data_IF_197573390930
#
_entry.id   IF_197573390930
#
_cell.length_a   1.000
_cell.length_b   1.000
_cell.length_c   1.000
_cell.angle_alpha   90.00
_cell.angle_beta   90.00
_cell.angle_gamma   90.00
#
_symmetry.space_group_name_H-M   'P 1'
#
loop_
_entity.id
_entity.type
_entity.pdbx_description
1 polymer ?
#
# COMPACT_ATOMS: atom_id res chain seq x y z
N UNK A 1 -44.35 3.24 17.82
CA UNK A 1 -43.43 4.37 18.20
C UNK A 1 -42.36 4.54 17.15
N UNK A 2 -42.66 6.01 16.81
CA UNK A 2 -41.84 6.68 15.42
C UNK A 2 -40.35 6.69 15.84
N UNK A 3 -39.77 6.47 14.88
CA UNK A 3 -38.42 5.88 14.26
C UNK A 3 -37.48 6.99 14.78
N UNK A 4 -36.69 7.46 15.18
CA UNK A 4 -35.60 8.40 15.08
C UNK A 4 -34.35 8.63 14.13
N UNK A 5 -34.75 9.43 13.46
CA UNK A 5 -34.18 9.57 12.50
C UNK A 5 -32.70 9.93 12.48
N UNK A 6 -31.56 8.58 11.54
CA UNK A 6 -30.40 9.06 11.23
C UNK A 6 -29.52 9.74 10.40
N UNK A 7 -28.55 10.53 11.03
CA UNK A 7 -27.85 11.46 10.18
C UNK A 7 -27.89 11.07 8.82
N UNK A 8 -27.30 9.71 7.95
CA UNK A 8 -27.43 9.49 7.06
C UNK A 8 -28.62 9.45 6.27
N UNK A 9 -29.83 9.23 6.74
CA UNK A 9 -31.24 9.35 6.01
C UNK A 9 -31.53 10.85 5.47
N UNK A 10 -30.75 11.86 6.14
CA UNK A 10 -31.10 12.82 6.50
C UNK A 10 -30.47 13.96 5.44
N UNK A 11 -29.18 13.90 5.56
CA UNK A 11 -27.66 14.70 5.32
C UNK A 11 -26.50 14.12 5.46
N UNK A 12 -25.40 14.70 4.61
CA UNK A 12 -24.32 13.81 4.63
C UNK A 12 -22.83 15.12 3.92
N UNK A 13 -22.06 15.07 4.61
CA UNK A 13 -20.70 16.53 4.03
C UNK A 13 -20.88 15.33 2.85
N UNK A 14 -20.87 15.63 1.95
CA UNK A 14 -20.89 14.68 0.88
C UNK A 14 -19.41 15.00 0.33
N UNK A 15 -19.05 16.39 -0.44
CA UNK A 15 -18.08 16.90 -0.89
C UNK A 15 -16.71 16.83 -0.06
N UNK A 16 -17.01 16.77 1.66
CA UNK A 16 -15.68 16.29 2.49
C UNK A 16 -15.10 15.14 2.35
N UNK A 17 -16.09 14.30 1.96
CA UNK A 17 -16.35 12.87 2.12
C UNK A 17 -15.58 12.23 0.75
N UNK A 18 -16.02 13.08 -0.42
CA UNK A 18 -15.21 12.94 -1.52
C UNK A 18 -13.85 13.29 -1.77
N UNK A 19 -13.36 14.63 -1.45
CA UNK A 19 -12.15 15.38 -1.35
C UNK A 19 -11.17 14.21 -0.30
N UNK A 20 -11.62 13.99 0.54
CA UNK A 20 -10.95 13.09 1.46
C UNK A 20 -10.57 11.94 0.77
N UNK A 21 -11.58 10.87 0.67
CA UNK A 21 -11.74 9.76 -0.24
C UNK A 21 -10.71 10.04 -1.57
N UNK A 22 -10.79 10.91 -2.41
CA UNK A 22 -9.60 10.96 -3.27
C UNK A 22 -8.47 11.54 -2.77
N UNK A 23 -7.81 11.81 -1.80
CA UNK A 23 -6.54 12.55 -1.54
C UNK A 23 -6.17 11.18 -0.49
N UNK A 24 -6.94 9.74 0.07
CA UNK A 24 -6.34 9.02 0.46
C UNK A 24 -5.79 8.01 -0.67
N UNK A 25 -5.81 8.11 -1.78
CA UNK A 25 -5.63 7.15 -2.98
C UNK A 25 -3.95 7.90 -3.01
N UNK A 26 -3.23 8.76 -2.76
CA UNK A 26 -2.09 9.45 -2.70
C UNK A 26 -1.29 8.61 -1.51
N UNK A 27 -1.76 8.67 -0.53
CA UNK A 27 -1.20 8.03 0.63
C UNK A 27 -0.23 6.79 0.75
N UNK A 28 0.73 6.81 1.03
CA UNK A 28 1.65 5.68 0.90
C UNK A 28 2.23 5.32 2.38
N UNK A 29 2.16 6.03 3.06
CA UNK A 29 3.10 5.70 4.43
C UNK A 29 1.62 5.25 5.47
N UNK A 30 1.53 3.95 6.00
CA UNK A 30 0.80 3.49 7.25
C UNK A 30 -0.52 3.38 6.34
N UNK A 31 -0.78 3.87 5.51
CA UNK A 31 -2.53 3.30 4.41
C UNK A 31 -1.91 1.78 3.90
N UNK A 32 -3.49 1.30 4.86
CA UNK A 32 -3.40 -0.65 4.52
C UNK A 32 -3.34 -1.30 3.07
N UNK A 33 -3.27 -0.41 2.04
CA UNK A 33 -3.04 -0.33 0.92
C UNK A 33 -1.38 -1.31 0.61
N UNK A 34 -0.53 -0.53 1.43
CA UNK A 34 0.78 -1.04 1.19
C UNK A 34 1.24 -2.57 1.81
N UNK A 35 0.06 -2.97 2.84
CA UNK A 35 0.55 -4.03 3.52
C UNK A 35 0.03 -5.08 2.39
N UNK A 36 -1.17 -5.16 1.40
CA UNK A 36 -1.35 -6.03 0.22
C UNK A 36 -2.69 -5.34 -0.85
N UNK A 37 -1.88 -5.28 -1.73
CA UNK A 37 -3.25 -4.57 -2.58
C UNK A 37 -4.71 -4.89 -2.76
N UNK A 38 -5.55 -4.35 -2.67
CA UNK A 38 -6.91 -5.23 -2.58
C UNK A 38 -7.78 -4.57 -3.62
N UNK A 39 -8.05 -4.87 -4.91
CA UNK A 39 -8.78 -4.34 -6.04
C UNK A 39 -9.73 -3.85 -6.22
N UNK A 40 -10.54 -3.80 -4.74
CA UNK A 40 -11.98 -3.38 -4.45
C UNK A 40 -11.85 -3.01 -2.83
N UNK A 41 -10.71 -2.12 -2.90
CA UNK A 41 -11.01 -1.56 -1.09
C UNK A 41 -11.85 -0.29 -1.13
N UNK A 42 -12.47 -0.19 -0.60
CA UNK A 42 -14.01 1.33 -0.11
C UNK A 42 -12.55 2.25 0.54
N UNK A 43 -12.63 3.45 0.37
CA UNK A 43 -11.68 4.04 0.97
C UNK A 43 -12.51 4.32 2.35
N UNK A 44 -11.54 4.58 3.11
CA UNK A 44 -11.38 4.56 5.24
C UNK A 44 -12.17 5.90 5.24
N UNK A 45 -12.58 6.99 4.46
CA UNK A 45 -13.16 7.74 4.49
C UNK A 45 -14.33 8.14 4.58
N UNK A 46 -14.81 7.33 3.10
CA UNK A 46 -16.10 6.69 3.20
C UNK A 46 -16.77 5.78 4.32
N UNK A 47 -16.21 4.52 4.25
CA UNK A 47 -16.53 3.54 5.03
C UNK A 47 -16.64 4.32 6.40
N UNK A 48 -15.77 5.48 7.34
CA UNK A 48 -15.78 5.57 8.24
C UNK A 48 -17.14 6.84 8.75
N UNK A 49 -17.03 7.59 7.53
CA UNK A 49 -18.11 8.41 7.60
C UNK A 49 -19.76 7.72 7.63
N UNK A 50 -19.88 6.75 6.59
CA UNK A 50 -20.78 6.23 6.34
C UNK A 50 -21.25 5.23 7.80
N UNK A 51 -20.51 4.40 8.66
CA UNK A 51 -20.59 3.87 10.07
C UNK A 51 -20.88 4.84 11.09
N UNK A 52 -20.91 6.19 11.11
CA UNK A 52 -20.48 7.12 11.83
C UNK A 52 -21.96 7.41 11.98
N UNK A 53 -22.34 7.92 10.49
CA UNK A 53 -23.61 8.78 10.00
C UNK A 53 -25.00 8.06 10.02
N UNK A 54 -24.45 6.53 10.33
CA UNK A 54 -25.61 5.49 10.16
C UNK A 54 -25.85 4.93 11.81
N UNK A 55 -25.06 5.18 12.90
CA UNK A 55 -25.67 5.36 14.36
C UNK A 55 -25.89 6.26 15.20
N UNK A 56 -25.29 7.39 14.69
CA UNK A 56 -25.95 9.13 15.01
C UNK A 56 -26.78 9.63 14.82
N UNK A 57 -27.82 10.00 15.64
CA UNK A 57 -29.29 10.51 14.99
C UNK A 57 -29.33 11.83 14.50
N UNK A 58 -30.39 12.13 13.86
CA UNK A 58 -30.01 13.64 12.98
C UNK A 58 -30.43 14.49 14.37
N UNK A 59 -29.58 15.20 14.67
CA UNK A 59 -29.88 16.38 15.72
C UNK A 59 -30.97 17.34 15.89
N UNK A 60 -31.60 17.62 14.83
CA UNK A 60 -32.64 18.08 14.75
C UNK A 60 -33.89 17.29 14.78
N UNK A 61 -33.63 15.94 15.14
CA UNK A 61 -35.04 15.06 14.75
C UNK A 61 -35.51 15.34 16.03
N UNK A 62 -36.68 15.65 16.39
CA UNK A 62 -37.37 15.95 17.74
C UNK A 62 -37.32 14.88 18.61
N UNK A 63 -37.31 13.92 18.34
CA UNK A 63 -36.85 12.69 19.40
C UNK A 63 -35.29 12.24 19.68
N UNK A 64 -34.54 12.72 19.03
CA UNK A 64 -33.12 13.05 19.27
C UNK A 64 -33.04 13.01 20.56
N UNK A 65 -31.78 11.93 21.66
CA UNK A 65 -31.54 12.13 22.88
C UNK A 65 -31.15 13.26 23.03
N UNK A 66 -31.46 14.37 24.41
CA UNK A 66 -31.18 15.71 24.42
C UNK A 66 -29.77 15.76 25.01
N UNK A 67 -29.20 14.37 25.50
CA UNK A 67 -27.73 14.66 25.46
C UNK A 67 -26.68 14.64 24.32
N UNK A 68 -27.14 13.58 23.40
CA UNK A 68 -26.82 14.09 22.07
C UNK A 68 -26.83 15.23 21.32
N UNK A 69 -28.10 16.09 21.68
CA UNK A 69 -28.11 17.11 20.82
C UNK A 69 -26.79 18.72 21.88
N UNK A 70 -27.38 17.94 23.20
CA UNK A 70 -25.98 18.97 23.37
C UNK A 70 -24.62 18.88 23.56
N UNK A 71 -23.98 17.86 23.09
CA UNK A 71 -22.58 17.42 22.70
C UNK A 71 -23.01 17.94 21.40
N UNK A 72 -23.40 17.64 20.49
CA UNK A 72 -23.57 18.37 19.34
C UNK A 72 -23.23 19.91 19.08
N UNK A 73 -24.23 20.42 20.41
CA UNK A 73 -23.43 22.05 20.60
C UNK A 73 -22.46 22.35 21.08
N UNK A 74 -22.21 21.35 21.37
CA UNK A 74 -20.58 21.50 22.73
C UNK A 74 -19.31 21.39 21.33
N UNK A 75 -19.77 20.69 20.61
CA UNK A 75 -18.52 20.27 19.59
C UNK A 75 -18.16 22.21 18.82
N UNK A 76 -16.26 21.84 18.27
CA UNK A 76 -15.74 23.08 17.65
C UNK A 76 -16.42 23.61 16.77
N UNK A 77 -17.05 24.85 16.39
CA UNK A 77 -17.70 26.07 15.32
C UNK A 77 -16.24 25.32 14.38
N UNK A 78 -17.19 25.06 12.87
CA UNK A 78 -16.00 24.87 11.84
C UNK A 78 -16.74 26.12 10.96
N UNK A 79 -16.28 25.21 9.58
CA UNK A 79 -16.86 26.28 8.45
C UNK A 79 -17.81 26.90 7.88
N UNK A 80 -19.31 25.39 8.59
CA UNK A 80 -20.28 25.46 8.18
C UNK A 80 -21.40 26.43 8.98
N UNK A 81 -20.60 26.79 10.41
CA UNK A 81 -21.29 27.58 11.49
C UNK A 81 -21.30 28.93 10.89
N UNK A 82 -22.67 29.58 10.89
CA UNK A 82 -23.15 30.47 10.98
C UNK A 82 -23.60 31.85 12.58
N UNK A 83 -24.11 32.42 11.99
CA UNK A 83 -23.97 33.21 13.13
C UNK A 83 -25.21 32.71 14.43
N UNK A 84 -26.13 31.89 13.64
CA UNK A 84 -27.04 30.99 14.76
C UNK A 84 -26.56 29.38 14.40
N UNK A 85 -25.65 29.33 14.64
CA UNK A 85 -25.66 27.99 14.24
C UNK A 85 -26.09 26.52 14.99
N UNK A 86 -26.34 25.80 14.15
CA UNK A 86 -27.56 24.41 14.78
C UNK A 86 -26.19 23.57 15.34
N UNK A 87 -26.87 22.18 16.10
CA UNK A 87 -26.66 21.44 16.67
C UNK A 87 -25.91 20.39 15.10
N UNK A 88 -26.47 20.59 14.20
CA UNK A 88 -26.55 19.93 12.51
C UNK A 88 -25.04 20.65 12.32
N UNK A 89 -24.67 21.52 12.02
CA UNK A 89 -24.16 22.33 10.96
C UNK A 89 -22.84 21.82 11.91
N UNK A 90 -22.70 22.10 13.42
CA UNK A 90 -21.53 21.63 14.12
C UNK A 90 -20.84 20.02 13.94
N UNK A 91 -22.11 19.27 13.89
CA UNK A 91 -21.84 18.18 13.80
C UNK A 91 -21.17 17.64 12.41
N UNK A 92 -21.90 17.96 11.16
CA UNK A 92 -21.10 18.59 9.83
C UNK A 92 -19.57 18.94 9.86
N UNK A 93 -19.08 19.61 10.78
CA UNK A 93 -18.14 20.30 10.89
C UNK A 93 -17.00 19.37 11.54
N UNK A 94 -17.71 18.67 12.79
CA UNK A 94 -17.17 17.39 12.93
C UNK A 94 -17.19 15.80 12.07
N UNK A 95 -17.87 16.08 11.41
CA UNK A 95 -17.58 14.65 10.24
C UNK A 95 -16.61 15.35 9.24
N UNK A 96 -16.62 16.25 9.19
CA UNK A 96 -15.56 16.67 7.75
C UNK A 96 -14.19 16.76 8.77
N UNK A 97 -13.75 17.12 9.74
CA UNK A 97 -12.79 16.63 10.54
C UNK A 97 -12.78 15.06 10.81
N UNK A 98 -13.62 14.49 10.90
CA UNK A 98 -13.43 12.88 11.32
C UNK A 98 -13.10 11.78 9.86
N UNK A 99 -13.08 12.59 8.53
CA UNK A 99 -13.13 11.64 7.62
C UNK A 99 -11.79 11.68 7.24
N UNK A 100 -10.96 12.66 7.53
CA UNK A 100 -9.55 12.95 6.86
C UNK A 100 -8.73 11.95 7.56
N UNK A 101 -7.70 11.66 6.82
CA UNK A 101 -6.44 10.68 6.69
C UNK A 101 -6.09 11.25 8.27
N UNK A 102 -5.43 12.36 8.70
CA UNK A 102 -5.17 12.63 10.50
C UNK A 102 -5.73 12.17 11.23
N UNK A 103 -7.37 11.85 11.26
CA UNK A 103 -8.33 11.97 12.14
C UNK A 103 -8.11 10.36 12.28
N UNK A 104 -7.33 9.41 11.77
CA UNK A 104 -7.45 7.93 11.61
C UNK A 104 -6.63 7.20 12.80
N UNK A 105 -5.70 8.84 13.66
CA UNK A 105 -4.68 8.24 14.48
C UNK A 105 -5.22 9.44 15.56
N UNK A 106 -5.77 10.54 15.74
CA UNK A 106 -6.27 11.54 16.14
C UNK A 106 -7.40 10.91 17.21
N UNK A 107 -6.84 10.61 18.45
CA UNK A 107 -7.39 9.97 19.79
C UNK A 107 -8.50 11.12 20.54
N UNK A 108 -8.27 12.30 20.47
CA UNK A 108 -9.47 13.41 20.40
C UNK A 108 -10.48 13.23 19.96
N UNK A 109 -10.20 13.00 18.56
CA UNK A 109 -11.42 12.87 17.50
C UNK A 109 -12.39 12.04 17.34
N UNK A 110 -11.10 10.63 18.00
CA UNK A 110 -12.23 9.29 18.11
C UNK A 110 -12.86 8.85 19.12
N UNK A 111 -12.00 9.80 19.45
CA UNK A 111 -12.87 9.84 21.44
C UNK A 111 -14.34 10.51 21.31
N UNK A 112 -14.09 11.72 20.80
CA UNK A 112 -15.42 12.35 20.44
C UNK A 112 -16.04 11.45 19.96
N UNK A 113 -16.15 10.65 18.30
CA UNK A 113 -17.12 10.05 17.58
C UNK A 113 -17.55 8.94 18.37
N UNK A 114 -16.78 8.42 19.50
CA UNK A 114 -17.21 7.26 20.25
C UNK A 114 -18.47 7.90 21.20
N UNK A 115 -17.83 8.86 21.57
CA UNK A 115 -19.32 9.31 22.62
C UNK A 115 -20.55 10.10 21.86
N UNK A 116 -20.53 10.59 20.93
CA UNK A 116 -21.23 10.95 20.15
C UNK A 116 -21.91 9.40 19.70
N UNK A 117 -21.57 8.13 19.46
CA UNK A 117 -22.17 6.92 18.79
C UNK A 117 -23.21 6.51 20.31
N UNK A 118 -21.67 6.53 21.54
CA UNK A 118 -22.69 5.98 22.74
C UNK A 118 -23.75 6.47 23.17
N UNK A 119 -24.01 8.47 23.16
CA UNK A 119 -25.06 8.69 23.02
C UNK A 119 -26.05 9.00 22.27
N UNK A 120 -25.99 8.24 21.62
CA UNK A 120 -27.01 8.65 20.08
C UNK A 120 -27.38 6.67 20.27
N UNK A 121 -26.86 5.98 20.53
CA UNK A 121 -27.18 4.76 20.94
C UNK A 121 -27.65 4.09 22.23
N UNK A 122 -27.52 4.95 23.19
CA UNK A 122 -28.34 4.78 24.70
C UNK A 122 -27.41 4.11 24.90
N UNK A 123 -26.08 3.91 25.07
CA UNK A 123 -25.15 3.43 25.61
C UNK A 123 -24.83 1.55 24.91
N UNK A 124 -25.59 1.72 24.31
CA UNK A 124 -25.37 0.15 23.62
C UNK A 124 -25.44 0.12 22.26
N UNK A 125 -23.96 0.51 21.58
CA UNK A 125 -24.03 0.69 19.91
C UNK A 125 -23.99 -1.13 19.46
N UNK A 126 -24.60 -0.87 18.09
CA UNK A 126 -25.20 -2.96 17.63
C UNK A 126 -23.52 -3.09 17.60
N UNK A 127 -22.82 -4.49 17.09
CA UNK A 127 -22.50 -4.69 16.85
C UNK A 127 -22.03 -4.93 14.99
N UNK A 128 -20.98 -4.74 14.65
CA UNK A 128 -21.37 -4.53 13.02
C UNK A 128 -20.77 -5.77 12.34
N UNK A 129 -21.00 -6.00 11.54
CA UNK A 129 -21.00 -7.51 10.75
C UNK A 129 -20.73 -6.96 9.16
N UNK A 130 -19.50 -7.43 8.51
CA UNK A 130 -19.67 -7.20 7.24
C UNK A 130 -18.87 -8.60 6.65
N UNK A 131 -19.83 -9.47 5.87
CA UNK A 131 -19.86 -10.99 5.75
C UNK A 131 -18.64 -10.82 4.20
N UNK A 132 -18.46 -9.73 3.75
CA UNK A 132 -17.44 -9.46 2.53
C UNK A 132 -16.59 -8.62 2.88
N UNK A 133 -15.49 -8.68 3.66
CA UNK A 133 -14.80 -7.70 4.25
C UNK A 133 -13.42 -7.27 3.11
N UNK A 134 -13.28 -8.37 2.15
CA UNK A 134 -12.47 -7.57 1.26
C UNK A 134 -10.76 -7.26 2.14
N UNK A 135 -10.51 -6.33 1.43
CA UNK A 135 -9.43 -5.15 1.72
C UNK A 135 -9.69 -4.79 3.75
N UNK A 136 -10.75 -5.08 4.18
CA UNK A 136 -10.86 -4.49 6.09
C UNK A 136 -11.72 -3.15 5.96
N UNK A 137 -11.68 -2.41 5.02
CA UNK A 137 -12.06 -1.13 5.29
C UNK A 137 -13.38 -0.70 6.11
N UNK A 138 -13.85 -1.90 6.07
CA UNK A 138 -15.46 -1.33 7.19
C UNK A 138 -15.01 -1.80 8.39
N UNK A 139 -14.70 -2.89 8.70
CA UNK A 139 -14.67 -3.49 9.63
C UNK A 139 -13.23 -2.57 10.82
N UNK A 140 -12.56 -2.35 9.73
CA UNK A 140 -11.20 -1.59 10.52
C UNK A 140 -11.91 0.04 11.15
N UNK A 141 -12.58 0.85 9.96
CA UNK A 141 -13.45 1.82 10.74
C UNK A 141 -13.97 1.73 11.96
N UNK A 142 -15.28 0.82 11.55
CA UNK A 142 -15.67 0.25 12.60
C UNK A 142 -15.19 0.03 14.16
N UNK A 143 -14.03 -0.64 14.10
CA UNK A 143 -13.09 -0.90 15.23
C UNK A 143 -12.49 0.37 15.85
N UNK A 144 -11.92 1.55 14.88
CA UNK A 144 -11.39 2.83 14.77
C UNK A 144 -12.97 3.99 15.96
N UNK A 145 -14.09 3.50 15.49
CA UNK A 145 -14.77 3.89 15.83
C UNK A 145 -15.64 3.56 17.02
N UNK A 146 -14.65 2.37 17.75
CA UNK A 146 -15.34 2.00 19.59
C UNK A 146 -16.40 0.52 18.84
N UNK A 147 -16.53 -0.14 17.81
CA UNK A 147 -17.64 -1.00 17.59
C UNK A 147 -17.20 -2.11 17.72
N UNK A 148 -18.02 -3.34 18.27
CA UNK A 148 -17.37 -4.40 17.74
C UNK A 148 -17.43 -4.92 16.87
N UNK A 149 -16.65 -4.95 15.88
CA UNK A 149 -16.19 -5.61 14.37
C UNK A 149 -16.07 -7.31 14.04
N UNK A 150 -16.93 -7.84 13.34
CA UNK A 150 -17.21 -8.80 12.84
C UNK A 150 -17.07 -8.97 11.52
N UNK A 151 -16.26 -9.37 11.00
CA UNK A 151 -15.60 -9.67 9.38
C UNK A 151 -15.76 -10.88 9.11
N UNK A 152 -16.14 -11.58 7.92
CA UNK A 152 -16.13 -12.66 7.30
C UNK A 152 -15.80 -12.40 5.79
N UNK A 153 -14.35 -13.51 5.03
CA UNK A 153 -14.64 -13.11 3.36
C UNK A 153 -14.58 -14.55 3.49
N UNK A 154 -14.85 -15.28 1.93
CA UNK A 154 -13.87 -16.46 1.22
C UNK A 154 -13.02 -16.70 0.78
N UNK A 155 -12.36 -15.46 0.53
CA UNK A 155 -10.74 -15.15 -0.24
C UNK A 155 -9.89 -15.50 1.02
N UNK A 156 -9.01 -16.25 1.36
CA UNK A 156 -8.40 -16.84 2.44
C UNK A 156 -7.07 -15.20 2.23
N UNK A 157 -6.81 -15.04 1.05
CA UNK A 157 -6.10 -13.78 1.09
C UNK A 157 -6.93 -12.33 2.11
N UNK A 158 -8.30 -12.06 1.58
CA UNK A 158 -8.70 -10.93 2.35
C UNK A 158 -9.08 -11.15 3.77
N UNK A 159 -9.38 -13.00 3.81
CA UNK A 159 -8.78 -13.06 6.01
C UNK A 159 -7.70 -12.96 6.33
N UNK A 160 -6.84 -13.11 5.32
CA UNK A 160 -5.22 -12.84 6.22
C UNK A 160 -4.90 -11.84 6.05
N UNK A 161 -5.41 -10.48 5.72
CA UNK A 161 -5.64 -9.26 5.35
C UNK A 161 -6.20 -8.73 6.45
N UNK A 162 -7.54 -9.14 7.03
CA UNK A 162 -8.27 -8.21 8.12
C UNK A 162 -7.91 -9.33 9.58
N UNK A 163 -7.09 -10.39 9.45
CA UNK A 163 -6.49 -10.89 10.80
C UNK A 163 -5.09 -9.77 10.99
N UNK A 164 -4.28 -9.42 9.91
CA UNK A 164 -3.50 -8.65 10.07
C UNK A 164 -3.51 -7.10 10.50
N UNK A 165 -4.76 -6.87 10.20
CA UNK A 165 -5.05 -5.64 9.87
C UNK A 165 -6.06 -5.46 11.47
N UNK A 166 -6.92 -5.89 11.93
CA UNK A 166 -7.89 -5.77 12.55
C UNK A 166 -8.00 -7.08 13.99
N UNK A 167 -7.45 -7.91 13.41
CA UNK A 167 -7.53 -9.16 14.89
C UNK A 167 -6.67 -9.13 15.54
N UNK A 168 -5.22 -9.46 14.98
CA UNK A 168 -4.35 -9.07 15.77
C UNK A 168 -3.66 -8.34 16.24
N UNK A 169 -3.60 -6.75 15.73
CA UNK A 169 -3.18 -6.13 16.42
C UNK A 169 -3.55 -5.90 17.98
N UNK A 170 -4.64 -5.36 17.76
CA UNK A 170 -5.71 -5.30 19.52
C UNK A 170 -5.32 -6.31 20.36
N UNK A 171 -5.12 -7.78 20.10
CA UNK A 171 -4.60 -8.34 20.74
C UNK A 171 -3.55 -8.46 21.22
N UNK A 172 -2.66 -7.72 21.02
CA UNK A 172 -1.45 -7.24 21.61
C UNK A 172 -0.78 -5.80 22.02
N UNK A 173 -2.23 -5.49 21.99
CA UNK A 173 -2.22 -3.44 21.98
C UNK A 173 -1.98 -3.36 23.82
N UNK A 174 -1.05 -2.65 23.97
CA UNK A 174 -0.09 -2.11 25.29
C UNK A 174 0.30 -3.43 25.97
N UNK A 175 0.99 -4.61 25.30
CA UNK A 175 1.28 -5.16 25.98
C UNK A 175 3.41 -5.39 25.19
N UNK A 176 3.98 -5.40 26.26
CA UNK A 176 5.51 -5.48 25.71
C UNK A 176 5.88 -6.42 25.05
N UNK A 177 6.90 -6.45 23.92
CA UNK A 177 7.45 -7.35 22.67
C UNK A 177 8.04 -8.53 23.59
N UNK A 178 7.98 -9.83 22.88
CA UNK A 178 8.29 -10.93 22.75
C UNK A 178 10.21 -11.12 22.63
N UNK A 179 10.33 -10.54 22.01
CA UNK A 179 12.05 -10.98 21.40
C UNK A 179 12.82 -10.37 21.89
N UNK A 180 14.26 -11.24 22.12
CA UNK A 180 14.95 -11.01 22.80
C UNK A 180 15.89 -9.73 23.40
N UNK A 181 15.83 -8.67 22.28
CA UNK A 181 16.69 -7.64 22.05
C UNK A 181 15.82 -6.28 22.97
N UNK A 182 14.40 -6.76 23.33
CA UNK A 182 13.86 -5.64 23.84
C UNK A 182 12.97 -6.37 24.75
N UNK A 183 13.24 -7.34 25.26
CA UNK A 183 12.70 -8.34 26.63
C UNK A 183 14.07 -7.85 27.44
N UNK A 184 15.32 -8.49 27.30
CA UNK A 184 16.15 -8.30 28.25
C UNK A 184 17.17 -7.11 28.08
N UNK A 185 18.07 -6.54 28.63
CA UNK A 185 19.28 -5.62 28.44
C UNK A 185 20.14 -5.86 27.88
N UNK A 186 19.85 -6.85 26.66
CA UNK A 186 21.34 -6.79 25.88
C UNK A 186 21.99 -5.30 25.18
N UNK A 187 22.74 -4.89 25.51
CA UNK A 187 23.22 -3.63 25.01
C UNK A 187 22.66 -3.57 23.10
N UNK A 188 21.96 -2.69 23.00
CA UNK A 188 21.94 -2.47 21.19
C UNK A 188 22.98 -1.76 21.06
N UNK A 189 23.11 -1.65 19.81
CA UNK A 189 24.74 -0.99 19.40
C UNK A 189 24.51 -0.44 19.25
N UNK A 190 23.88 0.74 19.82
CA UNK A 190 23.75 1.73 20.29
C UNK A 190 23.45 2.12 21.70
N UNK A 191 24.53 1.79 22.42
CA UNK A 191 24.74 2.81 23.52
C UNK A 191 23.31 3.19 24.70
N UNK A 192 22.58 2.15 24.44
CA UNK A 192 21.15 2.53 25.47
C UNK A 192 21.11 1.61 26.67
N UNK A 193 21.70 1.73 28.05
CA UNK A 193 21.50 0.85 29.07
C UNK A 193 20.09 0.56 29.46
N UNK A 194 19.77 -0.73 29.76
CA UNK A 194 18.61 -1.68 29.89
C UNK A 194 18.12 -0.91 31.05
N UNK A 195 18.17 -0.10 31.78
CA UNK A 195 17.60 0.75 32.67
C UNK A 195 16.47 1.96 32.48
N UNK A 196 16.38 2.28 30.80
CA UNK A 196 15.69 3.14 30.08
C UNK A 196 14.71 2.42 29.23
N UNK A 197 14.98 0.91 29.37
CA UNK A 197 13.93 -0.13 28.62
C UNK A 197 12.58 0.00 29.36
N UNK A 198 12.91 -0.59 30.97
CA UNK A 198 12.20 -0.33 32.13
C UNK A 198 10.86 0.83 32.04
N UNK A 199 11.13 1.82 31.24
CA UNK A 199 10.38 2.87 31.37
C UNK A 199 9.71 2.88 30.19
N UNK A 200 9.85 2.60 28.81
CA UNK A 200 9.01 2.56 27.88
C UNK A 200 7.45 1.71 27.91
N UNK A 201 6.60 2.87 28.22
CA UNK A 201 5.28 2.70 28.01
C UNK A 201 4.88 1.83 26.77
N UNK A 202 4.53 0.87 26.34
CA UNK A 202 4.53 0.10 24.94
C UNK A 202 2.99 0.61 24.97
N UNK A 203 2.29 1.86 24.11
CA UNK A 203 1.65 2.30 23.55
C UNK A 203 0.92 1.36 22.34
N UNK A 204 -0.43 1.30 22.45
CA UNK A 204 -0.80 0.60 21.38
C UNK A 204 -0.26 -0.65 20.46
N UNK A 205 -0.47 -0.86 19.40
CA UNK A 205 0.59 -1.60 18.49
C UNK A 205 2.52 -1.76 18.86
N UNK A 206 2.47 -0.83 19.25
CA UNK A 206 4.11 -0.42 19.61
C UNK A 206 5.16 -1.99 19.81
N UNK A 207 4.69 -2.42 20.30
CA UNK A 207 5.65 -3.80 21.04
C UNK A 207 5.48 -5.14 20.06
N UNK A 208 3.88 -4.91 19.29
CA UNK A 208 3.97 -5.83 18.04
C UNK A 208 5.20 -5.53 17.52
N UNK A 209 4.49 -4.42 16.89
CA UNK A 209 5.33 -3.71 15.82
C UNK A 209 6.89 -3.83 16.16
N UNK A 210 7.81 -4.11 17.49
CA UNK A 210 9.23 -4.10 17.56
C UNK A 210 9.38 -5.49 17.43
N UNK A 211 8.40 -6.49 17.52
CA UNK A 211 8.78 -7.65 17.15
C UNK A 211 8.83 -7.90 16.06
N UNK A 212 7.73 -7.18 15.02
CA UNK A 212 7.68 -7.54 13.38
C UNK A 212 9.24 -7.36 13.05
N UNK A 213 9.37 -6.16 13.04
CA UNK A 213 10.74 -5.71 12.87
C UNK A 213 11.69 -6.76 13.26
N UNK A 214 11.99 -7.07 14.97
CA UNK A 214 13.25 -7.93 15.20
C UNK A 214 13.41 -9.14 14.15
N UNK A 215 11.80 -10.23 14.36
CA UNK A 215 12.03 -11.08 13.67
C UNK A 215 12.42 -10.96 11.93
N UNK A 216 11.63 -10.06 11.38
CA UNK A 216 11.81 -9.65 9.72
C UNK A 216 12.94 -9.44 9.67
N UNK A 217 14.16 -8.66 10.47
CA UNK A 217 15.68 -8.42 10.33
C UNK A 217 16.04 -10.47 10.61
N UNK A 218 16.10 -11.06 11.60
CA UNK A 218 16.25 -11.95 11.96
C UNK A 218 16.16 -13.13 10.50
N UNK A 219 14.54 -13.04 10.05
CA UNK A 219 14.25 -14.07 8.96
C UNK A 219 15.34 -13.37 7.54
N UNK A 220 15.42 -12.13 7.21
CA UNK A 220 15.99 -11.41 5.97
C UNK A 220 17.60 -11.63 6.30
N UNK A 221 18.11 -11.92 7.84
CA UNK A 221 19.84 -12.18 7.86
C UNK A 221 19.91 -14.49 7.71
N UNK A 222 18.99 -14.47 8.30
CA UNK A 222 18.61 -16.38 7.64
C UNK A 222 18.33 -16.68 6.08
N UNK A 223 18.13 -15.61 6.03
CA UNK A 223 17.48 -16.30 3.95
C UNK A 223 18.85 -15.67 3.37
N UNK A 224 19.32 -14.85 3.82
CA UNK A 224 20.62 -14.02 3.22
C UNK A 224 22.16 -15.51 3.67
N UNK A 225 22.20 -15.71 4.73
CA UNK A 225 22.73 -16.76 4.77
C UNK A 225 22.93 -18.26 4.17
N UNK A 226 21.80 -18.34 3.75
CA UNK A 226 21.90 -19.51 3.33
C UNK A 226 21.55 -19.23 1.77
N UNK A 227 21.16 -18.20 1.27
CA UNK A 227 20.98 -17.74 -0.40
C UNK A 227 21.50 -16.51 -0.75
N UNK A 228 22.11 -15.75 0.03
CA UNK A 228 22.99 -14.58 0.03
C UNK A 228 23.89 -14.55 -1.15
N UNK A 229 24.80 -16.16 -1.48
CA UNK A 229 25.29 -16.51 -2.37
C UNK A 229 25.21 -16.61 -3.62
N UNK A 230 23.47 -16.11 -4.05
CA UNK A 230 23.04 -16.00 -5.16
C UNK A 230 23.15 -15.04 -5.90
N UNK A 231 23.25 -13.98 -5.15
CA UNK A 231 23.69 -12.55 -4.79
C UNK A 231 24.83 -11.82 -4.90
N UNK A 232 25.46 -12.10 -5.89
CA UNK A 232 27.15 -11.83 -5.77
C UNK A 232 27.40 -10.34 -6.25
N UNK A 233 28.37 -9.70 -5.73
CA UNK A 233 28.73 -8.54 -5.68
C UNK A 233 29.15 -8.03 -6.89
N UNK A 234 28.96 -6.65 -7.43
CA UNK A 234 29.47 -6.27 -8.79
C UNK A 234 30.26 -4.71 -8.18
N UNK A 235 31.25 -4.78 -8.71
CA UNK A 235 31.68 -3.60 -8.06
C UNK A 235 31.51 -3.00 -6.54
N UNK A 236 31.64 -3.82 -5.74
CA UNK A 236 31.26 -3.74 -4.11
C UNK A 236 29.60 -3.24 -3.61
N UNK A 237 29.13 -3.73 -4.86
CA UNK A 237 27.64 -3.89 -4.25
C UNK A 237 26.81 -4.77 -4.68
N UNK A 238 25.77 -5.41 -3.96
CA UNK A 238 25.07 -6.46 -4.26
C UNK A 238 24.30 -6.36 -5.40
N UNK A 239 24.25 -7.39 -6.43
CA UNK A 239 23.28 -7.40 -7.14
C UNK A 239 21.96 -8.27 -7.18
N UNK A 240 21.42 -7.17 -7.04
CA UNK A 240 19.63 -7.28 -6.71
C UNK A 240 18.52 -7.67 -8.12
N UNK A 241 18.76 -7.65 -9.25
CA UNK A 241 18.20 -7.70 -10.25
C UNK A 241 19.26 -8.37 -11.79
N UNK A 242 18.44 -9.48 -12.93
CA UNK A 242 19.13 -9.20 -13.69
C UNK A 242 18.08 -9.44 -14.97
N UNK A 243 18.66 -8.48 -15.85
CA UNK A 243 17.52 -8.08 -17.11
C UNK A 243 18.18 -9.13 -18.14
N UNK A 244 17.03 -10.04 -18.43
CA UNK A 244 17.49 -10.71 -20.00
C UNK A 244 17.02 -10.79 -21.22
N UNK A 245 17.03 -10.76 -22.28
CA UNK A 245 16.18 -10.63 -23.29
C UNK A 245 16.31 -12.08 -23.63
N UNK A 246 15.37 -12.64 -23.93
CA UNK A 246 15.04 -13.70 -25.23
C UNK A 246 15.51 -13.53 -26.25
N UNK A 247 16.07 -14.79 -27.03
CA UNK A 247 16.59 -14.30 -28.38
C UNK A 247 16.15 -15.13 -28.90
N UNK A 248 16.14 -15.02 -30.50
CA UNK A 248 15.71 -15.63 -31.61
C UNK A 248 16.57 -16.12 -32.81
N UNK A 249 16.79 -17.04 -33.64
CA UNK A 249 17.89 -16.50 -35.08
C UNK A 249 17.47 -16.01 -35.78
N UNK A 250 17.93 -15.12 -36.51
CA UNK A 250 17.43 -14.10 -37.41
C UNK A 250 16.69 -14.90 -38.85
N UNK A 251 15.67 -14.69 -39.04
CA UNK A 251 15.35 -15.38 -40.09
C UNK A 251 15.95 -15.25 -41.45
N UNK A 252 16.90 -14.00 -41.71
CA UNK A 252 17.66 -14.12 -43.00
C UNK A 252 18.51 -14.66 -42.86
N UNK A 253 19.37 -15.91 -43.57
CA UNK A 253 20.16 -16.75 -43.71
C UNK A 253 21.87 -16.34 -43.49
N UNK A 254 21.52 -15.15 -44.41
CA UNK A 254 22.98 -14.32 -44.44
C UNK A 254 23.79 -13.51 -42.93
N UNK A 255 22.33 -13.05 -42.45
CA UNK A 255 22.71 -12.80 -40.99
C UNK A 255 22.96 -14.03 -39.78
N UNK A 256 21.90 -14.70 -39.92
CA UNK A 256 21.93 -15.99 -38.93
C UNK A 256 22.68 -15.19 -37.18
N UNK A 257 22.17 -13.89 -36.70
CA UNK A 257 22.47 -13.33 -35.77
C UNK A 257 21.64 -13.98 -34.41
N UNK A 258 21.58 -14.04 -33.12
CA UNK A 258 20.56 -14.26 -32.41
C UNK A 258 20.27 -12.70 -31.94
N UNK A 259 19.26 -12.41 -32.56
CA UNK A 259 18.43 -11.55 -32.17
C UNK A 259 17.65 -11.45 -30.92
N UNK A 260 17.86 -10.18 -30.05
CA UNK A 260 16.96 -9.57 -28.51
C UNK A 260 15.72 -9.53 -28.59
N UNK A 261 14.70 -10.50 -28.16
CA UNK A 261 13.66 -9.77 -28.41
C UNK A 261 13.51 -8.55 -26.96
N UNK A 262 13.27 -7.57 -27.09
CA UNK A 262 13.13 -6.23 -26.20
C UNK A 262 12.12 -5.35 -26.77
N UNK A 263 10.92 -5.19 -25.54
CA UNK A 263 9.88 -3.91 -25.74
C UNK A 263 10.72 -2.46 -25.74
N UNK A 264 11.42 -2.27 -24.92
CA UNK A 264 12.13 -1.43 -24.56
C UNK A 264 13.69 -1.33 -23.77
N UNK A 265 14.95 -0.77 -24.37
CA UNK A 265 16.42 -0.37 -24.11
C UNK A 265 16.30 0.28 -22.62
N UNK A 266 14.87 1.35 -22.37
CA UNK A 266 15.10 2.03 -21.54
C UNK A 266 15.40 1.18 -20.05
N UNK A 267 16.01 1.60 -18.95
CA UNK A 267 15.83 1.01 -18.13
C UNK A 267 15.31 1.56 -16.59
N UNK A 268 15.47 3.08 -16.85
CA UNK A 268 15.43 3.59 -16.18
C UNK A 268 14.84 5.34 -16.82
N UNK A 269 13.43 6.21 -16.95
CA UNK A 269 13.27 7.02 -17.34
C UNK A 269 13.07 8.13 -16.14
N UNK A 270 13.42 7.95 -15.02
CA UNK A 270 13.31 9.01 -13.82
C UNK A 270 14.42 10.04 -14.17
N UNK A 271 13.44 11.57 -14.15
CA UNK A 271 14.42 12.70 -14.39
C UNK A 271 15.62 12.76 -13.59
N UNK A 272 16.47 13.37 -14.23
CA UNK A 272 18.09 13.33 -13.62
C UNK A 272 19.29 11.93 -13.25
N UNK A 273 18.47 10.85 -13.62
CA UNK A 273 18.51 9.33 -13.32
C UNK A 273 18.23 8.77 -14.45
N UNK A 274 18.70 8.62 -15.82
CA UNK A 274 18.02 8.01 -16.87
C UNK A 274 19.22 7.10 -16.72
N UNK A 275 19.08 6.08 -17.51
CA UNK A 275 20.04 4.67 -17.74
C UNK A 275 19.27 3.35 -19.12
N UNK A 276 20.00 2.77 -19.97
CA UNK A 276 19.62 2.35 -20.98
C UNK A 276 20.57 1.55 -21.73
N UNK A 277 19.94 0.72 -22.34
CA UNK A 277 20.85 -0.86 -23.02
C UNK A 277 21.12 -0.22 -23.93
N UNK A 278 22.60 -0.14 -24.70
CA UNK A 278 23.00 0.00 -26.45
C UNK A 278 23.30 -1.28 -27.02
N UNK A 279 22.78 -1.92 -27.87
CA UNK A 279 23.23 -3.18 -28.37
C UNK A 279 24.32 -2.57 -29.71
N UNK A 280 25.26 -3.55 -29.28
CA UNK A 280 26.71 -3.35 -29.81
C UNK A 280 26.16 -4.53 -30.65
N UNK A 281 26.08 -4.71 -32.30
CA UNK A 281 26.50 -5.39 -33.03
C UNK A 281 28.19 -5.64 -33.80
N UNK A 282 28.66 -6.64 -33.42
CA UNK A 282 30.07 -6.99 -33.47
C UNK A 282 29.68 -7.12 -35.40
N UNK A 283 30.29 -6.76 -36.24
CA UNK A 283 30.20 -6.57 -37.86
C UNK A 283 30.95 -8.14 -38.70
N UNK A 284 31.52 -8.66 -38.01
CA UNK A 284 31.97 -9.79 -38.52
C UNK A 284 31.03 -10.96 -38.03
N UNK A 285 30.78 -11.02 -36.86
CA UNK A 285 30.64 -12.11 -36.04
C UNK A 285 28.90 -12.17 -36.05
N UNK A 286 28.05 -11.08 -36.47
CA UNK A 286 27.04 -10.49 -36.00
C UNK A 286 26.18 -11.09 -34.18
N UNK A 287 27.90 -11.18 -34.01
CA UNK A 287 27.54 -11.07 -32.17
C UNK A 287 26.91 -9.92 -31.53
N UNK A 288 26.14 -9.42 -30.60
CA UNK A 288 24.88 -8.55 -30.40
C UNK A 288 25.64 -8.80 -28.50
N UNK A 289 26.40 -7.85 -27.94
CA UNK A 289 26.55 -7.65 -26.87
C UNK A 289 26.09 -6.22 -26.69
N UNK A 290 25.86 -6.25 -24.85
CA UNK A 290 25.29 -5.18 -24.54
C UNK A 290 25.56 -3.69 -23.86
N UNK A 291 25.63 -2.69 -23.56
CA UNK A 291 26.40 -1.45 -22.73
C UNK A 291 25.37 -1.17 -22.30
N UNK A 292 25.48 -1.13 -20.79
CA UNK A 292 24.79 -0.51 -20.07
C UNK A 292 25.06 1.39 -19.98
N UNK A 293 24.31 2.52 -20.20
CA UNK A 293 24.89 4.19 -20.31
C UNK A 293 24.03 4.74 -19.41
N UNK A 294 24.38 5.84 -18.50
CA UNK A 294 23.68 6.36 -17.73
C UNK A 294 23.86 7.76 -17.88
N UNK A 295 22.92 8.86 -17.68
CA UNK A 295 23.12 9.91 -17.69
C UNK A 295 22.07 10.76 -16.90
N UNK A 296 21.93 12.20 -16.89
CA UNK A 296 21.19 12.95 -16.47
C UNK A 296 20.02 13.26 -17.23
N UNK A 297 20.24 13.11 -18.55
CA UNK A 297 18.94 12.72 -19.38
C UNK A 297 19.60 11.63 -20.99
N UNK A 298 18.50 11.11 -21.62
CA UNK A 298 18.96 10.41 -22.58
C UNK A 298 17.85 8.59 -22.45
N UNK A 299 17.90 8.12 -23.82
CA UNK A 299 17.20 7.31 -24.03
C UNK A 299 18.02 6.67 -25.03
N UNK A 300 17.80 4.32 -24.87
CA UNK A 300 17.74 3.52 -25.70
C UNK A 300 17.29 3.63 -26.99
N UNK A 301 17.98 2.89 -27.49
CA UNK A 301 16.96 2.91 -29.04
C UNK A 301 15.76 2.29 -28.77
N UNK A 302 14.76 2.49 -29.65
CA UNK A 302 14.13 1.58 -30.32
C UNK A 302 13.87 -0.13 -29.91
N UNK A 303 12.92 -0.32 -29.11
CA UNK A 303 12.72 -1.91 -28.66
C UNK A 303 12.98 -2.56 -30.42
N UNK A 304 13.27 -3.74 -30.17
CA UNK A 304 13.38 -5.02 -31.25
C UNK A 304 11.56 -5.22 -31.73
N UNK A 305 11.00 -5.69 -30.24
CA UNK A 305 9.64 -6.13 -30.11
C UNK A 305 8.80 -4.68 -30.49
N UNK A 306 7.77 -4.84 -31.48
CA UNK A 306 6.74 -3.69 -31.71
C UNK A 306 5.36 -4.48 -32.08
N UNK A 307 4.31 -3.97 -32.73
CA UNK A 307 3.40 -4.33 -32.71
C UNK A 307 3.20 -5.14 -33.94
N UNK A 308 3.72 -5.46 -34.88
CA UNK A 308 4.46 -6.19 -36.03
C UNK A 308 4.67 -7.47 -35.88
N UNK A 309 6.00 -7.27 -35.04
CA UNK A 309 6.80 -8.30 -34.87
C UNK A 309 8.36 -7.67 -34.25
N UNK A 310 9.22 -8.62 -34.64
CA UNK A 310 10.56 -8.15 -34.00
C UNK A 310 11.33 -7.78 -35.36
N UNK A 311 12.58 -7.13 -34.88
CA UNK A 311 13.34 -6.48 -36.43
C UNK A 311 14.77 -6.66 -35.94
N UNK A 312 15.52 -7.82 -36.27
CA UNK A 312 17.19 -7.64 -36.18
C UNK A 312 17.79 -6.80 -35.92
N UNK A 313 18.47 -6.43 -34.99
CA UNK A 313 19.16 -5.01 -34.84
C UNK A 313 20.52 -5.36 -35.30
N UNK A 314 20.92 -6.47 -35.83
CA UNK A 314 21.97 -6.29 -36.64
C UNK A 314 21.64 -6.32 -38.38
N UNK A 315 21.01 -6.54 -38.50
CA UNK A 315 21.06 -6.42 -40.02
C UNK A 315 19.29 -6.02 -40.64
N UNK A 316 18.53 -5.55 -39.81
CA UNK A 316 16.97 -4.93 -39.82
C UNK A 316 16.33 -5.62 -40.03
N UNK A 317 16.18 -6.90 -40.62
CA UNK A 317 15.37 -8.19 -40.68
C UNK A 317 13.93 -8.70 -39.84
N UNK A 318 12.62 -8.21 -40.23
CA UNK A 318 11.46 -7.96 -39.82
C UNK A 318 11.53 -9.47 -39.67
N UNK A 319 11.19 -10.17 -38.41
CA UNK A 319 10.73 -11.10 -37.60
C UNK A 319 9.22 -11.27 -37.21
N UNK A 320 8.19 -11.34 -38.07
CA UNK A 320 6.91 -11.86 -38.02
C UNK A 320 6.38 -12.20 -36.39
N UNK A 321 5.70 -12.16 -36.03
CA UNK A 321 4.98 -13.19 -34.79
C UNK A 321 4.83 -14.47 -35.04
N UNK A 322 4.29 -14.76 -36.45
CA UNK A 322 4.61 -16.85 -36.74
C UNK A 322 5.91 -16.83 -36.50
N UNK A 323 6.53 -16.54 -36.87
CA UNK A 323 7.97 -17.07 -36.97
C UNK A 323 8.39 -16.94 -35.58
N UNK A 324 8.28 -16.03 -35.06
CA UNK A 324 9.26 -15.51 -33.45
C UNK A 324 8.28 -16.81 -32.52
N UNK A 325 7.39 -17.29 -32.99
CA UNK A 325 6.02 -18.10 -31.92
C UNK A 325 6.46 -19.37 -32.61
N UNK A 326 6.76 -19.87 -33.58
CA UNK A 326 7.09 -21.33 -34.02
C UNK A 326 8.92 -21.37 -33.72
N UNK A 327 9.59 -20.52 -33.48
CA UNK A 327 11.01 -20.18 -32.99
C UNK A 327 10.77 -21.05 -31.50
N UNK A 328 9.70 -20.75 -30.89
CA UNK A 328 9.25 -20.70 -29.22
C UNK A 328 8.82 -21.90 -28.63
N UNK A 329 7.78 -22.57 -29.86
CA UNK A 329 6.49 -23.76 -29.93
C UNK A 329 7.84 -24.72 -30.02
N UNK A 330 9.04 -24.53 -30.85
CA UNK A 330 10.27 -25.69 -31.08
C UNK A 330 11.35 -25.70 -30.42
N UNK A 331 11.25 -24.65 -29.40
CA UNK A 331 12.55 -24.86 -28.00
C UNK A 331 13.93 -24.15 -28.48
N UNK A 332 13.64 -23.56 -29.68
CA UNK A 332 14.78 -22.98 -30.32
C UNK A 332 15.08 -21.02 -29.70
N UNK A 333 14.07 -21.05 -29.28
CA UNK A 333 14.44 -19.59 -28.11
C UNK A 333 15.77 -19.83 -27.25
N UNK A 334 17.01 -18.77 -27.28
CA UNK A 334 17.73 -18.84 -26.12
C UNK A 334 17.26 -17.12 -25.54
N UNK A 335 18.57 -16.99 -24.28
CA UNK A 335 18.78 -16.37 -23.41
C UNK A 335 19.83 -15.23 -23.60
N UNK A 336 19.80 -14.33 -23.43
CA UNK A 336 21.10 -13.06 -23.48
C UNK A 336 21.32 -12.19 -22.64
N UNK A 337 21.79 -11.98 -21.29
CA UNK A 337 21.67 -11.14 -20.06
C UNK A 337 22.07 -9.85 -20.97
N UNK A 338 20.95 -8.57 -20.71
CA UNK A 338 21.60 -7.13 -20.95
C UNK A 338 21.99 -6.55 -19.92
N UNK A 339 21.66 -6.82 -18.96
CA UNK A 339 21.99 -5.45 -17.53
C UNK A 339 22.14 -6.33 -16.43
N UNK A 340 22.73 -6.23 -15.63
CA UNK A 340 22.62 -6.16 -13.98
C UNK A 340 22.30 -4.85 -12.90
N UNK A 341 21.38 -5.22 -12.31
CA UNK A 341 21.03 -4.34 -11.01
C UNK A 341 21.72 -4.28 -10.11
N UNK A 342 22.04 -3.40 -9.72
CA UNK A 342 22.86 -3.48 -8.33
C UNK A 342 21.98 -2.98 -7.23
N UNK A 343 22.28 -3.16 -5.74
CA UNK A 343 21.70 -2.16 -4.86
C UNK A 343 21.28 -0.81 -4.85
N UNK A 344 22.55 -0.32 -4.95
CA UNK A 344 23.06 1.47 -5.23
C UNK A 344 22.70 2.03 -4.02
N UNK A 345 23.11 3.31 -4.01
CA UNK A 345 22.78 4.38 -2.76
C UNK A 345 22.03 5.58 -3.87
N UNK A 346 20.80 5.45 -4.70
CA UNK A 346 20.21 6.10 -5.44
C UNK A 346 19.25 6.49 -4.63
#
# INVERSE_FOLDING_TARGET
>A
MTQRKKLIEVALPLEAINEASAREKSIRHGHPSTLHLWWARRPLAAARAVIFTSLVDDPDDPQAPPAFVQACRNLPKGKNATANDTPRQRLFDFIERLVTWEATTDEAILTTARELIQLSTDGNPPPLLDPFAGGGSIPLEAQRLGLEAHASDLNPVAVMINKALIEIPPKFANQPPVNPRDRGGAPAASGQTAAKMAAVQWKGASGLAADVRYYGEWMREKAWERIGHLYPECNGETVIAWLWARTVKCPNPACGAQMPLVRSFDLSKKKGKHAWVEPQVDAKTRKITFVVKQASKGSGADGTVNRLGATCVACGTPAPFPYVRDEGKSGRMNAQLMAIVTEGNN
#
